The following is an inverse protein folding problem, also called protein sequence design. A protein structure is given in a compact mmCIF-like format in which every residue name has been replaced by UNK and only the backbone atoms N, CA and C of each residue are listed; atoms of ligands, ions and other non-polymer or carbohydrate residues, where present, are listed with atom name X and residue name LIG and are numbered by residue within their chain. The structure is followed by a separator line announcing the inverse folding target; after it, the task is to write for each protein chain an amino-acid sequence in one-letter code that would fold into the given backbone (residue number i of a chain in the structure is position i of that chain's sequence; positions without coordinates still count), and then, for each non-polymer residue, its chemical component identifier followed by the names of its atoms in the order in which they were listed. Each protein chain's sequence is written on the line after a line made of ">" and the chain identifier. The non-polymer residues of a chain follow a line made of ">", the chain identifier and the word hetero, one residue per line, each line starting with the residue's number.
data_IF_206806899229
#
_entry.id   IF_206806899229
#
_cell.length_a   1.000
_cell.length_b   1.000
_cell.length_c   1.000
_cell.angle_alpha   90.00
_cell.angle_beta   90.00
_cell.angle_gamma   90.00
#
_symmetry.space_group_name_H-M   'P 1'
#
loop_
_entity.id
_entity.type
_entity.pdbx_description
1 polymer ?
#
# COMPACT_ATOMS: atom_id res chain seq x y z
N UNK A 1 -0.22 -10.41 3.34
CA UNK A 1 0.75 -9.48 4.22
C UNK A 1 0.70 -8.30 4.49
N UNK A 2 1.62 -7.60 5.64
CA UNK A 2 1.40 -6.32 5.91
C UNK A 2 2.08 -5.32 5.61
N UNK A 3 1.46 -4.17 5.20
CA UNK A 3 1.61 -3.05 4.18
C UNK A 3 3.94 -2.49 4.95
N UNK A 4 3.77 -2.49 6.40
CA UNK A 4 4.77 -2.83 6.73
C UNK A 4 5.98 -3.14 6.16
N UNK A 5 5.38 -4.88 6.70
CA UNK A 5 5.88 -5.93 5.99
C UNK A 5 6.71 -5.36 4.63
N UNK A 6 5.76 -5.42 3.62
CA UNK A 6 6.42 -5.10 2.08
C UNK A 6 7.00 -3.71 2.38
N UNK A 7 6.89 -3.11 2.37
CA UNK A 7 7.73 -1.26 2.79
C UNK A 7 9.00 -2.17 3.28
N UNK A 8 9.36 -2.69 4.10
CA UNK A 8 10.44 -2.96 4.80
C UNK A 8 11.72 -4.74 3.63
N UNK A 9 10.66 -5.14 3.04
CA UNK A 9 11.63 -6.22 2.23
C UNK A 9 12.07 -4.99 1.40
N UNK A 10 11.33 -4.26 0.58
CA UNK A 10 12.02 -3.00 -0.16
C UNK A 10 13.03 -1.87 0.17
N UNK A 11 12.88 -1.98 1.69
CA UNK A 11 14.52 -2.03 2.15
C UNK A 11 14.04 -0.06 2.34
N UNK A 12 12.88 0.57 2.39
CA UNK A 12 12.87 2.03 1.99
C UNK A 12 11.64 2.42 3.87
N UNK A 13 12.50 3.65 4.24
CA UNK A 13 11.51 3.97 5.64
C UNK A 13 10.18 5.06 4.93
N UNK A 14 9.20 5.10 6.19
CA UNK A 14 8.07 5.88 5.42
C UNK A 14 8.04 6.92 5.06
N UNK A 15 9.51 7.70 5.29
CA UNK A 15 9.63 8.75 4.26
C UNK A 15 9.63 8.89 3.26
N UNK A 16 10.51 7.63 2.70
CA UNK A 16 10.71 7.39 1.31
C UNK A 16 9.49 6.91 0.78
N UNK A 17 9.04 5.94 1.22
CA UNK A 17 7.35 5.97 0.50
C UNK A 17 6.47 6.74 0.60
N UNK A 18 6.61 7.66 1.24
CA UNK A 18 5.66 9.44 1.66
C UNK A 18 5.83 9.95 -0.12
N UNK A 19 7.32 10.18 0.18
CA UNK A 19 7.84 10.95 -1.33
C UNK A 19 7.59 10.59 -2.31
N UNK A 20 7.72 8.84 -2.72
CA UNK A 20 7.14 8.31 -4.36
C UNK A 20 5.76 7.95 -3.86
N UNK A 21 5.07 7.91 -3.10
CA UNK A 21 3.36 7.92 -3.15
C UNK A 21 2.55 9.58 -3.50
N UNK A 22 3.63 10.32 -2.82
CA UNK A 22 2.92 11.60 -2.55
C UNK A 22 1.60 11.70 -0.90
N UNK A 23 1.45 10.11 -0.36
CA UNK A 23 1.04 10.22 0.77
C UNK A 23 1.88 10.74 1.79
N UNK A 24 1.29 11.60 2.80
CA UNK A 24 1.90 11.77 4.12
C UNK A 24 2.82 10.93 4.58
N UNK A 25 3.71 10.86 5.65
CA UNK A 25 4.53 10.03 6.57
C UNK A 25 3.40 9.58 7.49
N UNK A 26 3.12 10.49 8.09
CA UNK A 26 2.28 9.96 9.10
C UNK A 26 0.85 9.26 8.98
N UNK A 27 0.40 9.74 7.83
CA UNK A 27 -0.86 9.05 7.29
C UNK A 27 -0.44 7.28 6.93
N UNK A 28 1.14 7.34 6.11
CA UNK A 28 1.24 5.68 6.19
C UNK A 28 1.33 4.79 7.29
N UNK A 29 1.40 5.93 8.35
CA UNK A 29 2.26 5.20 10.25
C UNK A 29 0.74 4.61 10.30
N UNK A 30 -0.59 5.58 10.12
CA UNK A 30 -1.61 5.64 10.54
C UNK A 30 -2.35 4.23 10.09
N UNK A 31 -1.73 3.68 8.33
CA UNK A 31 -2.07 2.81 7.75
C UNK A 31 -1.67 1.36 7.99
N UNK A 32 -0.21 1.55 8.25
CA UNK A 32 0.61 0.36 8.29
C UNK A 32 0.24 0.02 10.07
N UNK A 33 -0.59 0.61 10.72
CA UNK A 33 -0.41 -0.02 12.21
C UNK A 33 -1.98 -0.08 12.44
N UNK A 34 -2.89 0.01 11.32
CA UNK A 34 -4.53 -0.30 11.08
C UNK A 34 -5.36 1.24 11.91
N UNK A 35 -5.02 2.10 11.90
CA UNK A 35 -5.83 3.27 12.22
C UNK A 35 -6.57 4.30 11.42
N UNK A 36 -5.82 3.70 10.34
CA UNK A 36 -6.53 4.32 8.90
C UNK A 36 -6.48 3.37 7.99
N UNK A 37 -7.63 2.86 7.31
CA UNK A 37 -7.93 2.23 5.92
C UNK A 37 -7.63 3.04 4.54
N UNK A 38 -6.49 2.71 3.97
CA UNK A 38 -6.15 3.71 2.97
C UNK A 38 -7.50 3.75 1.88
N UNK A 39 -7.07 4.60 1.23
CA UNK A 39 -8.73 4.82 0.10
C UNK A 39 -8.24 3.66 -1.05
N UNK A 40 -9.05 3.27 -2.06
CA UNK A 40 -8.54 2.34 -3.20
C UNK A 40 -7.06 3.06 -3.97
N UNK A 41 -7.32 4.65 -4.16
CA UNK A 41 -6.20 5.35 -5.08
C UNK A 41 -4.89 5.03 -3.86
N UNK A 42 -5.13 5.82 -2.91
CA UNK A 42 -3.68 4.94 -1.76
C UNK A 42 -3.47 4.10 -1.97
N UNK A 43 -4.07 2.65 -1.74
CA UNK A 43 -3.72 1.28 -1.91
C UNK A 43 -3.39 1.13 -3.46
N UNK A 44 -3.25 1.39 -4.71
CA UNK A 44 -2.84 1.45 -5.38
C UNK A 44 -1.60 2.13 -6.10
N UNK A 45 -1.50 3.45 -5.73
CA UNK A 45 -0.04 4.24 -5.52
C UNK A 45 0.89 3.62 -4.50
N UNK A 46 0.26 3.14 -2.83
CA UNK A 46 1.36 1.94 -2.57
C UNK A 46 1.55 1.15 -2.67
N UNK A 47 0.92 0.38 -3.76
CA UNK A 47 1.06 -0.89 -4.22
C UNK A 47 2.17 -0.87 -5.44
N UNK A 48 1.97 0.01 -6.35
CA UNK A 48 2.50 0.55 -7.50
C UNK A 48 4.12 0.88 -7.05
N UNK A 49 4.60 1.59 -5.95
CA UNK A 49 5.42 2.40 -5.41
C UNK A 49 6.33 1.12 -4.23
N UNK A 50 5.72 -0.23 -4.28
CA UNK A 50 6.40 -0.73 -3.44
C UNK A 50 6.31 -2.23 -4.60
N UNK A 51 6.04 -2.00 -5.70
CA UNK A 51 5.97 -3.02 -7.03
C UNK A 51 5.58 -4.59 -6.27
N UNK A 52 4.77 -4.01 -5.58
CA UNK A 52 3.41 -5.78 -5.40
C UNK A 52 2.37 -5.79 -5.82
N UNK A 53 1.63 -6.54 -5.53
CA UNK A 53 -0.10 -6.50 -6.33
C UNK A 53 -0.63 -6.34 -4.79
N UNK A 54 -1.90 -4.99 -5.43
CA UNK A 54 -2.39 -4.19 -4.00
C UNK A 54 -3.11 -5.38 -3.23
N UNK A 55 -3.60 -7.02 -3.71
CA UNK A 55 -4.30 -7.83 -2.99
C UNK A 55 -3.10 -8.18 -1.59
N UNK A 56 -1.80 -8.34 -2.08
CA UNK A 56 -0.60 -8.79 -1.22
C UNK A 56 -0.35 -7.94 0.10
N UNK A 57 -1.15 -6.81 0.05
CA UNK A 57 -0.78 -5.89 1.05
C UNK A 57 -2.73 -5.55 1.55
N UNK A 58 -3.58 -5.49 0.64
CA UNK A 58 -4.85 -4.75 1.36
C UNK A 58 -5.85 -5.66 0.71
N UNK A 59 -5.87 -7.31 0.97
CA UNK A 59 -6.65 -8.20 0.55
C UNK A 59 -8.30 -8.19 0.90
N UNK A 60 -8.30 -7.05 1.88
CA UNK A 60 -9.71 -6.76 2.76
C UNK A 60 -10.38 -5.47 1.28
N UNK A 61 -10.02 -5.08 1.00
CA UNK A 61 -10.49 -4.29 0.01
C UNK A 61 -11.03 -4.93 -1.48
N UNK A 62 -11.12 -6.14 -1.07
CA UNK A 62 -11.63 -7.48 -1.95
C UNK A 62 -12.15 -8.11 -1.49
N UNK A 63 -13.65 -7.83 -1.26
CA UNK A 63 -14.22 -8.68 -0.82
C UNK A 63 -15.52 -8.78 -1.67
N UNK A 64 -14.93 -9.44 -2.64
CA UNK A 64 -16.21 -9.73 -3.59
C UNK A 64 -15.62 -9.21 -5.46
N UNK A 65 -15.69 -10.63 -6.14
CA UNK A 65 -15.43 -9.93 -7.46
C UNK A 65 -14.07 -9.57 -7.94
N UNK A 66 -13.52 -10.69 -8.55
CA UNK A 66 -12.58 -10.49 -9.66
C UNK A 66 -12.71 -9.53 -10.59
N UNK A 67 -11.67 -8.60 -10.57
CA UNK A 67 -11.22 -8.35 -12.79
C UNK A 67 -10.35 -7.49 -12.97
N UNK A 68 -8.89 -7.93 -12.75
CA UNK A 68 -7.85 -7.35 -14.07
C UNK A 68 -7.70 -5.63 -13.92
N UNK A 69 -6.17 -5.66 -13.94
CA UNK A 69 -5.60 -5.73 -14.44
C UNK A 69 -4.23 -5.45 -13.73
N UNK A 70 -2.96 -6.13 -13.91
CA UNK A 70 -1.89 -6.36 -13.76
C UNK A 70 -1.00 -4.57 -13.91
N UNK A 71 -0.42 -4.10 -13.23
CA UNK A 71 0.62 -2.56 -13.47
C UNK A 71 1.06 -3.24 -14.78
N UNK A 72 1.37 -2.24 -16.02
CA UNK A 72 1.87 -2.37 -16.82
C UNK A 72 2.78 -1.68 -17.15
#
# INVERSE_FOLDING_TARGET
>A
MDLKIARTRRRICQYELSHRTGISQGLISLIERGYRKATNEQAERIACALEVDIEEIFSELFTGGRNDTPCS
#
